data_IF_740141928874
#
_entry.id   IF_740141928874
#
_cell.length_a   1.000
_cell.length_b   1.000
_cell.length_c   1.000
_cell.angle_alpha   90.00
_cell.angle_beta   90.00
_cell.angle_gamma   90.00
#
_symmetry.space_group_name_H-M   'P 1'
#
loop_
_entity.id
_entity.type
_entity.pdbx_description
1 polymer ?
#
# COMPACT_ATOMS: atom_id res chain seq x y z
N UNK A 1 33.85 -12.89 -52.23
CA UNK A 1 34.24 -14.02 -51.32
C UNK A 1 33.93 -15.02 -52.41
N UNK A 2 35.30 -15.73 -53.19
CA UNK A 2 35.18 -16.55 -53.77
C UNK A 2 35.32 -17.86 -53.99
N UNK A 3 34.77 -18.50 -52.79
CA UNK A 3 34.09 -19.39 -52.33
C UNK A 3 33.10 -19.35 -50.92
N UNK A 4 31.40 -20.06 -51.92
CA UNK A 4 30.41 -20.00 -51.13
C UNK A 4 30.49 -20.87 -49.82
N UNK A 5 31.05 -21.74 -49.82
CA UNK A 5 30.48 -22.79 -48.78
C UNK A 5 31.64 -22.59 -47.41
N UNK A 6 32.63 -22.21 -47.37
CA UNK A 6 32.82 -21.56 -46.15
C UNK A 6 31.96 -20.50 -45.57
N UNK A 7 31.79 -19.43 -46.40
CA UNK A 7 30.70 -18.90 -45.78
C UNK A 7 29.94 -18.44 -45.75
N UNK A 8 29.02 -20.22 -45.76
CA UNK A 8 27.80 -20.35 -45.41
C UNK A 8 27.81 -21.30 -44.33
N UNK A 9 28.80 -21.90 -43.96
CA UNK A 9 29.48 -22.76 -42.57
C UNK A 9 29.79 -21.81 -41.48
N UNK A 10 30.72 -20.83 -42.03
CA UNK A 10 30.52 -19.64 -41.21
C UNK A 10 29.37 -19.23 -40.31
N UNK A 11 28.35 -18.49 -41.56
CA UNK A 11 27.75 -18.24 -41.34
C UNK A 11 26.42 -18.31 -40.47
N UNK A 12 26.54 -19.66 -40.79
CA UNK A 12 25.58 -20.80 -39.77
C UNK A 12 26.59 -20.89 -38.21
N UNK A 13 27.30 -20.89 -38.43
CA UNK A 13 28.49 -21.18 -36.59
C UNK A 13 27.78 -19.56 -36.31
N UNK A 14 27.89 -18.72 -36.48
CA UNK A 14 27.60 -17.63 -35.95
C UNK A 14 25.67 -16.96 -35.62
N UNK A 15 25.01 -18.15 -35.70
CA UNK A 15 23.54 -17.74 -35.38
C UNK A 15 23.40 -18.66 -34.36
N UNK A 16 22.73 -18.48 -33.30
CA UNK A 16 21.88 -19.30 -32.13
C UNK A 16 21.12 -20.57 -32.57
N UNK A 17 21.25 -21.05 -33.33
CA UNK A 17 21.27 -22.23 -34.09
C UNK A 17 21.08 -23.58 -32.91
N UNK A 18 20.96 -24.50 -33.12
CA UNK A 18 20.74 -26.00 -32.55
C UNK A 18 21.78 -26.62 -33.03
N UNK A 19 22.57 -27.89 -32.09
CA UNK A 19 23.14 -28.25 -32.79
C UNK A 19 22.73 -29.45 -33.97
N UNK A 20 21.32 -29.69 -33.91
CA UNK A 20 20.77 -30.66 -34.82
C UNK A 20 20.77 -29.62 -36.14
N UNK A 21 20.09 -28.60 -36.00
CA UNK A 21 20.04 -27.30 -37.16
C UNK A 21 21.46 -27.25 -38.26
N UNK A 22 22.21 -27.18 -37.22
CA UNK A 22 23.87 -27.00 -37.58
C UNK A 22 24.24 -28.06 -38.71
N UNK A 23 23.87 -29.33 -38.23
CA UNK A 23 24.25 -30.74 -39.04
C UNK A 23 23.20 -30.33 -39.79
N UNK A 24 22.63 -30.24 -39.91
CA UNK A 24 20.87 -30.25 -41.48
C UNK A 24 21.68 -29.21 -42.24
N UNK A 25 22.80 -28.49 -42.16
CA UNK A 25 23.25 -27.45 -43.00
C UNK A 25 24.32 -28.07 -43.16
N UNK A 26 24.93 -28.66 -42.84
CA UNK A 26 26.41 -29.34 -42.78
C UNK A 26 26.14 -30.85 -44.25
N UNK A 27 24.63 -31.63 -43.79
CA UNK A 27 24.29 -32.95 -44.68
C UNK A 27 24.02 -32.33 -45.81
N UNK A 28 23.74 -30.68 -46.15
CA UNK A 28 22.93 -30.73 -47.26
C UNK A 28 24.08 -30.24 -48.71
N UNK A 29 24.57 -31.09 -49.27
CA UNK A 29 25.50 -31.17 -50.25
C UNK A 29 25.38 -30.20 -51.42
N UNK A 30 24.30 -29.82 -52.09
CA UNK A 30 23.56 -28.77 -52.94
C UNK A 30 23.94 -27.10 -51.99
N UNK A 31 24.70 -26.72 -53.10
CA UNK A 31 25.41 -25.04 -52.22
C UNK A 31 23.78 -23.92 -51.54
N UNK A 32 23.50 -23.76 -53.28
CA UNK A 32 22.18 -22.68 -53.01
C UNK A 32 21.27 -23.52 -51.89
N UNK A 33 20.86 -24.39 -51.76
CA UNK A 33 20.01 -24.97 -51.02
C UNK A 33 20.23 -25.37 -49.11
N UNK A 34 21.91 -25.08 -48.97
CA UNK A 34 22.41 -24.74 -47.99
C UNK A 34 22.18 -23.51 -47.73
N UNK A 35 22.72 -22.28 -48.73
CA UNK A 35 22.29 -21.26 -48.50
C UNK A 35 20.90 -20.86 -48.09
N UNK A 36 20.09 -21.60 -48.85
CA UNK A 36 18.34 -21.02 -48.61
C UNK A 36 18.44 -21.84 -46.90
N UNK A 37 18.59 -22.40 -46.35
CA UNK A 37 18.93 -23.18 -45.06
C UNK A 37 19.46 -22.08 -43.74
N UNK A 38 20.55 -21.90 -44.53
CA UNK A 38 21.22 -20.93 -43.26
C UNK A 38 20.70 -19.17 -43.47
N UNK A 39 19.65 -18.85 -44.32
CA UNK A 39 19.05 -17.58 -44.71
C UNK A 39 18.31 -17.04 -43.56
N UNK A 40 17.56 -17.98 -43.17
CA UNK A 40 16.43 -17.75 -42.18
C UNK A 40 17.40 -17.63 -40.87
N UNK A 41 18.26 -18.69 -40.64
CA UNK A 41 19.01 -18.47 -39.05
C UNK A 41 19.47 -17.24 -39.11
N UNK A 42 20.15 -16.52 -39.95
CA UNK A 42 20.89 -15.32 -40.25
C UNK A 42 19.68 -14.36 -39.66
N UNK A 43 18.37 -14.38 -40.19
CA UNK A 43 17.70 -12.96 -40.01
C UNK A 43 16.91 -13.27 -38.60
N UNK A 44 16.54 -14.51 -38.41
CA UNK A 44 16.29 -14.47 -37.23
C UNK A 44 17.31 -14.05 -35.82
N UNK A 45 18.70 -14.19 -36.34
CA UNK A 45 19.89 -13.71 -35.40
C UNK A 45 19.53 -12.32 -34.97
N UNK A 46 19.86 -11.78 -36.72
CA UNK A 46 19.73 -10.17 -36.85
C UNK A 46 18.29 -9.14 -36.58
N UNK A 47 17.61 -10.12 -36.15
CA UNK A 47 16.64 -9.49 -35.16
C UNK A 47 16.26 -9.71 -33.60
N UNK A 48 17.25 -10.71 -33.41
CA UNK A 48 17.39 -10.81 -32.26
C UNK A 48 18.19 -9.75 -31.68
N UNK A 49 19.37 -9.12 -32.38
CA UNK A 49 19.99 -8.59 -32.06
C UNK A 49 19.92 -6.99 -32.25
N UNK A 50 18.88 -6.85 -33.29
CA UNK A 50 18.12 -5.57 -33.16
C UNK A 50 17.20 -5.04 -31.53
N UNK A 51 16.60 -6.52 -31.07
CA UNK A 51 15.63 -6.21 -30.00
C UNK A 51 16.28 -6.09 -29.11
N UNK A 52 17.20 -6.83 -28.73
CA UNK A 52 18.29 -6.66 -27.64
C UNK A 52 19.04 -5.08 -27.95
N UNK A 53 19.61 -4.54 -29.13
CA UNK A 53 20.13 -3.11 -28.87
C UNK A 53 18.68 -2.35 -28.69
N UNK A 54 17.57 -2.40 -28.86
CA UNK A 54 16.18 -1.57 -28.87
C UNK A 54 15.71 -1.50 -27.03
N UNK A 55 15.81 -2.79 -26.55
CA UNK A 55 16.01 -3.09 -25.15
C UNK A 55 16.78 -2.23 -24.46
N UNK A 56 17.84 -2.09 -24.34
CA UNK A 56 19.15 -2.01 -23.67
C UNK A 56 19.05 -0.59 -24.20
N UNK A 57 18.64 0.05 -25.20
CA UNK A 57 18.48 1.67 -25.53
C UNK A 57 17.33 2.22 -24.01
N UNK A 58 16.46 1.66 -24.14
CA UNK A 58 15.31 1.56 -23.73
C UNK A 58 15.60 2.06 -21.84
N UNK A 59 16.05 0.72 -21.41
CA UNK A 59 16.77 0.78 -20.25
C UNK A 59 17.70 1.34 -19.95
N UNK A 60 18.88 2.08 -20.48
CA UNK A 60 19.37 2.87 -20.31
C UNK A 60 18.68 4.28 -20.26
N UNK A 61 17.39 4.65 -21.14
CA UNK A 61 17.09 6.22 -21.19
C UNK A 61 16.53 6.26 -19.37
N UNK A 62 15.75 5.21 -19.53
CA UNK A 62 14.79 4.97 -17.96
C UNK A 62 16.04 5.22 -16.63
N UNK A 63 17.43 4.60 -16.65
CA UNK A 63 17.79 4.53 -16.07
C UNK A 63 18.53 6.42 -15.94
N UNK A 64 18.79 6.77 -17.15
CA UNK A 64 19.22 7.97 -17.08
C UNK A 64 18.35 8.80 -16.44
N UNK A 65 17.16 9.05 -16.92
CA UNK A 65 15.63 9.55 -16.23
C UNK A 65 15.60 9.18 -14.99
N UNK A 66 15.77 8.25 -14.18
CA UNK A 66 15.36 8.03 -12.54
C UNK A 66 16.83 8.71 -11.91
N UNK A 67 18.03 8.56 -12.39
CA UNK A 67 18.97 9.00 -11.72
C UNK A 67 18.87 10.55 -11.75
N UNK A 68 18.75 10.81 -13.07
CA UNK A 68 18.44 12.62 -12.84
C UNK A 68 17.48 12.99 -12.29
N UNK A 69 16.22 12.32 -12.12
CA UNK A 69 15.10 12.47 -11.22
C UNK A 69 15.56 12.68 -9.59
N UNK A 70 16.25 11.87 -9.37
CA UNK A 70 16.79 11.85 -8.02
C UNK A 70 17.70 12.36 -7.67
N UNK A 71 18.28 12.52 -8.15
CA UNK A 71 19.68 14.31 -8.08
C UNK A 71 18.97 15.44 -8.19
N UNK A 72 17.74 15.98 -8.99
CA UNK A 72 17.26 16.86 -9.14
C UNK A 72 16.65 16.56 -7.81
N UNK A 73 15.90 16.08 -7.23
CA UNK A 73 15.49 15.75 -5.81
C UNK A 73 16.07 16.17 -4.62
N UNK A 74 17.67 15.57 -4.61
CA UNK A 74 18.15 15.66 -3.62
C UNK A 74 19.24 16.78 -3.60
N UNK A 75 19.03 17.67 -4.94
CA UNK A 75 19.79 19.44 -5.19
C UNK A 75 18.39 20.66 -4.64
N UNK A 76 17.23 19.60 -4.60
CA UNK A 76 15.99 20.75 -4.24
C UNK A 76 15.50 20.61 -2.70
N UNK A 77 15.88 19.05 -1.71
CA UNK A 77 16.19 18.85 -0.29
C UNK A 77 17.03 19.83 0.45
N UNK A 78 18.73 20.30 -0.36
CA UNK A 78 19.43 21.14 0.09
C UNK A 78 18.92 22.60 -0.12
N UNK A 79 18.77 22.93 -1.26
CA UNK A 79 18.22 24.07 -1.50
C UNK A 79 17.05 24.36 -0.06
N UNK A 80 16.10 23.44 -0.25
CA UNK A 80 14.99 23.73 0.86
C UNK A 80 15.84 24.05 2.20
N UNK A 81 17.06 23.44 2.66
CA UNK A 81 17.72 23.40 4.13
C UNK A 81 18.55 24.98 4.04
N UNK A 82 19.01 24.93 2.45
CA UNK A 82 19.85 26.45 2.46
C UNK A 82 19.10 27.81 3.22
N UNK A 83 17.55 27.34 2.56
CA UNK A 83 16.80 28.52 2.35
C UNK A 83 16.35 28.73 3.62
N UNK A 84 16.47 27.98 4.39
CA UNK A 84 15.78 27.57 6.12
C UNK A 84 13.66 27.31 5.46
N UNK A 85 13.39 27.38 4.48
CA UNK A 85 12.09 26.69 3.91
C UNK A 85 11.57 25.54 4.47
N UNK A 86 12.78 24.75 4.65
CA UNK A 86 12.36 23.20 5.76
C UNK A 86 12.23 23.82 7.15
N UNK A 87 10.76 23.52 7.76
CA UNK A 87 10.74 23.51 8.51
C UNK A 87 11.11 21.88 8.23
N UNK A 88 11.91 21.49 9.10
CA UNK A 88 12.04 19.74 9.21
C UNK A 88 10.96 18.98 8.97
N UNK A 89 10.70 17.85 8.33
CA UNK A 89 9.27 17.19 8.03
C UNK A 89 8.97 16.71 9.22
N UNK A 90 9.90 16.30 9.76
CA UNK A 90 9.76 15.90 11.12
C UNK A 90 9.27 16.44 12.00
N UNK A 91 9.47 18.17 11.99
CA UNK A 91 8.89 19.19 13.27
C UNK A 91 7.64 19.53 13.14
N UNK A 92 7.37 19.56 11.53
CA UNK A 92 5.87 19.64 11.18
C UNK A 92 5.14 18.08 11.43
N UNK A 93 5.29 17.05 11.39
CA UNK A 93 4.67 16.22 11.88
C UNK A 93 4.50 16.03 13.06
N UNK A 94 5.42 16.30 14.04
CA UNK A 94 5.57 16.43 15.39
C UNK A 94 4.06 17.54 16.06
N UNK A 95 4.19 18.68 15.59
CA UNK A 95 3.70 19.49 15.60
C UNK A 95 2.53 19.35 15.72
N UNK A 96 1.78 18.61 14.34
CA UNK A 96 0.47 18.07 13.94
C UNK A 96 0.48 17.32 14.78
N UNK A 97 1.19 15.99 15.43
CA UNK A 97 0.82 15.45 16.53
C UNK A 97 0.22 16.09 17.81
N UNK A 98 0.97 16.90 18.11
CA UNK A 98 0.55 17.36 19.28
C UNK A 98 -0.26 18.40 19.22
N UNK A 99 -0.85 19.38 18.28
CA UNK A 99 -1.60 19.95 18.23
C UNK A 99 -3.20 19.05 18.34
N UNK A 100 -3.25 18.00 17.54
CA UNK A 100 -4.27 16.56 17.48
C UNK A 100 -4.51 16.28 19.04
N UNK A 101 -3.78 16.82 20.11
CA UNK A 101 -3.81 16.02 21.72
C UNK A 101 -3.98 17.48 22.17
N UNK A 102 -4.37 17.95 21.66
CA UNK A 102 -4.78 19.85 22.60
C UNK A 102 -6.29 19.72 23.17
N UNK A 103 -6.35 19.92 24.16
CA UNK A 103 -7.89 19.91 24.44
C UNK A 103 -8.25 17.94 24.47
N UNK A 104 -7.00 16.97 24.64
CA UNK A 104 -7.77 15.78 24.62
C UNK A 104 -6.87 15.23 25.88
N UNK A 105 -7.78 14.26 27.01
CA UNK A 105 -6.64 13.64 28.17
C UNK A 105 -6.03 12.32 28.25
N UNK A 106 -5.04 12.15 27.81
CA UNK A 106 -4.50 10.86 28.04
C UNK A 106 -4.45 10.07 29.36
N UNK A 107 -4.47 8.99 29.36
CA UNK A 107 -4.02 8.37 30.38
C UNK A 107 -2.62 8.55 30.41
N UNK A 108 -1.76 8.76 31.98
CA UNK A 108 -0.28 8.58 31.98
C UNK A 108 0.27 7.45 31.23
N UNK A 109 -0.48 6.22 31.32
CA UNK A 109 0.60 5.02 30.55
C UNK A 109 0.69 5.47 28.92
N UNK A 110 -0.28 6.42 28.25
CA UNK A 110 -0.66 6.60 27.02
C UNK A 110 0.39 7.71 26.45
N UNK A 111 0.12 8.67 27.87
CA UNK A 111 1.05 9.95 27.54
C UNK A 111 2.48 9.61 27.22
N UNK A 112 3.07 8.67 28.46
CA UNK A 112 4.52 8.10 28.37
C UNK A 112 4.74 7.87 27.29
N UNK A 113 4.29 6.43 26.96
CA UNK A 113 4.34 5.94 25.09
C UNK A 113 4.44 6.86 24.20
N UNK A 114 3.36 7.75 24.23
CA UNK A 114 3.24 8.94 23.14
C UNK A 114 4.65 9.81 23.34
N UNK A 115 4.92 10.17 23.84
CA UNK A 115 6.47 10.83 24.73
C UNK A 115 7.87 10.17 24.50
N UNK A 116 7.75 8.83 24.79
CA UNK A 116 8.73 8.31 23.61
C UNK A 116 8.51 7.84 22.65
N UNK A 117 7.60 7.56 21.78
CA UNK A 117 8.01 7.22 20.78
C UNK A 117 8.17 8.86 19.96
N UNK A 118 7.81 10.05 20.51
CA UNK A 118 8.07 11.52 19.84
C UNK A 118 9.28 11.60 19.83
N UNK A 119 10.08 11.19 21.46
CA UNK A 119 11.11 11.16 21.41
C UNK A 119 12.33 10.03 20.17
N UNK A 120 11.51 9.37 20.13
CA UNK A 120 12.19 8.54 18.75
C UNK A 120 11.97 9.34 17.17
N UNK A 121 10.76 9.18 16.95
CA UNK A 121 10.99 10.01 16.17
C UNK A 121 11.09 11.48 15.79
N UNK A 122 11.85 12.40 16.88
CA UNK A 122 13.08 13.76 16.83
C UNK A 122 14.49 12.75 16.30
N UNK A 123 14.84 11.96 16.17
CA UNK A 123 16.44 10.94 16.18
C UNK A 123 16.36 10.20 14.56
N UNK A 124 15.18 9.97 14.59
CA UNK A 124 15.18 8.39 13.73
C UNK A 124 15.34 8.96 11.99
N UNK A 125 16.31 8.88 11.49
CA UNK A 125 16.21 9.08 9.33
C UNK A 125 15.16 8.97 8.81
N UNK A 126 14.75 9.91 7.88
CA UNK A 126 13.50 9.90 7.90
C UNK A 126 13.16 8.85 6.51
N UNK A 127 14.67 8.30 6.17
CA UNK A 127 14.36 7.04 5.55
C UNK A 127 14.49 5.80 5.76
N UNK A 128 14.73 5.49 7.24
CA UNK A 128 14.49 4.17 7.59
C UNK A 128 13.15 3.78 7.83
N UNK A 129 12.85 2.85 7.68
CA UNK A 129 11.77 1.92 7.75
C UNK A 129 10.91 2.15 9.17
N UNK A 130 11.62 2.08 10.59
CA UNK A 130 11.37 2.17 11.63
C UNK A 130 11.10 4.12 11.94
N UNK A 131 11.58 5.11 11.06
CA UNK A 131 10.86 6.04 10.92
C UNK A 131 9.22 6.09 10.43
N UNK A 132 8.62 5.46 9.59
CA UNK A 132 7.72 5.36 9.26
C UNK A 132 6.60 4.49 10.17
N UNK A 133 6.93 3.26 11.01
CA UNK A 133 6.90 2.81 11.34
C UNK A 133 6.41 3.71 12.85
N UNK A 134 6.86 4.74 13.11
CA UNK A 134 6.83 5.35 14.41
C UNK A 134 6.10 6.54 14.33
N UNK A 135 5.95 7.42 13.20
CA UNK A 135 5.18 8.09 12.52
C UNK A 135 3.73 7.43 12.56
N UNK A 136 3.79 6.31 12.04
CA UNK A 136 2.10 5.97 11.74
C UNK A 136 1.56 5.70 13.20
N UNK A 137 2.38 5.29 14.05
CA UNK A 137 2.09 4.47 15.19
C UNK A 137 1.30 5.95 15.80
N UNK A 138 2.09 7.42 16.03
CA UNK A 138 1.68 8.36 16.48
C UNK A 138 0.57 9.14 15.66
N UNK A 139 0.57 9.02 14.52
CA UNK A 139 -0.68 9.56 13.60
C UNK A 139 -2.11 8.39 14.04
N UNK A 140 -1.92 7.82 14.31
CA UNK A 140 -2.86 6.27 14.57
C UNK A 140 -3.44 7.24 15.90
N UNK A 141 -2.66 7.30 17.47
CA UNK A 141 -2.35 7.61 18.43
C UNK A 141 -3.18 8.91 18.73
N UNK A 142 -2.46 10.19 17.84
CA UNK A 142 -2.94 11.36 18.03
C UNK A 142 -4.69 11.25 17.48
N UNK A 143 -4.91 10.96 16.57
CA UNK A 143 -6.16 10.78 16.28
C UNK A 143 -7.44 9.97 17.39
N UNK A 144 -6.92 9.36 18.25
CA UNK A 144 -8.06 8.93 19.01
C UNK A 144 -8.56 10.19 19.84
N UNK A 145 -10.10 9.48 20.30
CA UNK A 145 -10.90 10.83 21.03
C UNK A 145 -10.20 10.91 22.47
N UNK A 146 -8.65 10.66 23.04
CA UNK A 146 -8.56 10.09 24.34
C UNK A 146 -9.78 11.58 25.04
N UNK A 147 -10.23 11.02 26.18
CA UNK A 147 -11.15 12.08 27.28
C UNK A 147 -12.29 12.51 26.70
N UNK A 148 -12.66 11.93 25.33
CA UNK A 148 -13.43 12.66 24.91
C UNK A 148 -14.76 11.69 25.06
N UNK A 149 -15.77 11.97 25.76
CA UNK A 149 -16.93 10.54 25.40
C UNK A 149 -17.99 11.41 25.50
N UNK A 150 -18.89 10.55 24.24
CA UNK A 150 -20.40 11.47 24.63
C UNK A 150 -21.10 11.06 25.41
N UNK A 151 -21.95 12.32 25.92
CA UNK A 151 -23.00 12.08 26.66
C UNK A 151 -24.10 10.98 26.22
N UNK A 152 -23.91 9.99 27.04
CA UNK A 152 -24.76 8.95 27.41
C UNK A 152 -26.91 9.46 27.50
N UNK A 153 -27.58 9.02 26.44
CA UNK A 153 -28.92 9.47 26.33
C UNK A 153 -29.85 8.29 26.88
N UNK A 154 -30.05 7.96 28.33
CA UNK A 154 -30.59 7.03 29.29
C UNK A 154 -32.24 7.34 29.13
N UNK A 155 -32.56 7.87 28.38
CA UNK A 155 -33.87 8.15 28.87
C UNK A 155 -35.16 7.47 27.93
N UNK A 156 -35.57 6.59 29.11
CA UNK A 156 -36.41 5.24 28.64
C UNK A 156 -37.93 5.52 28.20
N UNK A 157 -38.31 7.00 27.65
CA UNK A 157 -39.53 7.24 27.33
C UNK A 157 -38.95 7.59 25.71
N UNK A 158 -37.94 8.18 25.71
CA UNK A 158 -37.66 8.74 24.52
C UNK A 158 -37.06 7.48 23.89
N UNK A 159 -36.24 6.52 24.20
CA UNK A 159 -35.76 5.28 23.67
C UNK A 159 -36.90 4.68 23.56
N UNK A 160 -38.17 4.19 24.02
CA UNK A 160 -39.49 3.54 23.65
C UNK A 160 -40.20 4.24 22.06
N UNK A 161 -39.92 5.74 22.39
CA UNK A 161 -40.82 6.40 21.13
C UNK A 161 -39.62 5.90 19.77
N UNK A 162 -38.76 5.95 20.16
CA UNK A 162 -37.77 5.82 19.10
C UNK A 162 -37.44 4.31 18.25
N UNK A 163 -37.93 3.65 19.10
CA UNK A 163 -37.80 1.82 18.80
C UNK A 163 -39.37 1.71 18.38
N UNK A 164 -40.78 2.40 18.87
CA UNK A 164 -41.68 1.82 18.26
C UNK A 164 -42.00 3.24 16.77
N UNK A 165 -41.37 4.00 16.99
CA UNK A 165 -41.51 4.78 15.21
C UNK A 165 -40.85 4.01 14.84
N UNK A 166 -39.54 3.25 14.54
CA UNK A 166 -38.75 2.67 13.57
C UNK A 166 -38.96 1.29 13.18
N UNK A 167 -39.53 0.77 14.03
CA UNK A 167 -40.07 -0.77 14.13
C UNK A 167 -41.24 -1.29 14.32
N UNK A 168 -41.76 -1.38 13.64
CA UNK A 168 -43.49 -2.26 13.92
C UNK A 168 -43.24 -3.64 14.12
N UNK A 169 -44.19 -3.91 15.37
CA UNK A 169 -44.18 -5.19 16.31
C UNK A 169 -42.67 -5.21 17.34
N UNK A 170 -42.23 -6.41 17.30
CA UNK A 170 -40.99 -6.59 17.79
C UNK A 170 -41.16 -6.52 19.26
N UNK A 171 -42.38 -6.34 20.13
CA UNK A 171 -43.09 -6.23 21.52
C UNK A 171 -42.07 -6.98 22.41
N UNK A 172 -41.76 -8.05 22.38
CA UNK A 172 -40.52 -9.04 23.38
C UNK A 172 -38.96 -8.45 23.46
N UNK A 173 -38.91 -7.99 22.24
CA UNK A 173 -37.51 -7.57 21.91
C UNK A 173 -37.28 -6.29 22.30
N UNK A 174 -37.91 -5.35 21.59
CA UNK A 174 -38.34 -3.41 22.66
C UNK A 174 -38.63 -3.95 23.84
N UNK A 175 -39.10 -4.39 24.86
CA UNK A 175 -39.27 -4.62 25.72
C UNK A 175 -37.98 -4.98 26.52
N UNK A 176 -36.75 -6.00 25.97
CA UNK A 176 -35.45 -6.46 26.72
C UNK A 176 -34.41 -5.59 26.04
N UNK A 177 -34.67 -4.89 25.31
CA UNK A 177 -33.66 -3.71 25.02
C UNK A 177 -34.07 -2.18 25.83
N UNK A 178 -35.37 -2.03 26.54
CA UNK A 178 -35.57 -1.20 27.86
C UNK A 178 -35.33 -1.87 28.31
N UNK A 179 -35.15 -3.15 29.20
CA UNK A 179 -34.75 -3.38 30.21
C UNK A 179 -32.99 -3.16 30.46
N UNK A 180 -32.54 -3.36 29.09
CA UNK A 180 -30.95 -3.14 29.13
C UNK A 180 -30.75 -1.70 29.73
N UNK A 181 -31.33 -0.67 29.02
CA UNK A 181 -31.69 -0.10 29.00
C UNK A 181 -31.66 0.67 30.73
N UNK A 182 -32.59 0.20 31.12
CA UNK A 182 -33.22 0.43 32.35
C UNK A 182 -31.88 0.23 33.03
N UNK A 183 -31.37 -0.82 33.48
CA UNK A 183 -30.19 -1.09 34.00
C UNK A 183 -29.25 -0.43 34.00
N UNK A 184 -29.06 0.49 32.27
CA UNK A 184 -28.04 1.55 32.77
C UNK A 184 -28.25 2.53 33.28
N UNK A 185 -29.28 2.70 32.87
CA UNK A 185 -29.76 3.99 33.58
C UNK A 185 -30.18 3.97 35.04
N UNK A 186 -30.40 2.87 35.60
CA UNK A 186 -30.31 2.51 37.05
C UNK A 186 -28.30 2.83 37.70
N UNK A 187 -27.82 1.68 36.93
CA UNK A 187 -26.24 2.16 37.49
C UNK A 187 -25.58 3.63 37.15
N UNK A 188 -26.11 4.56 35.87
CA UNK A 188 -25.29 5.54 35.27
C UNK A 188 -24.12 5.24 34.42
N UNK A 189 -24.01 3.70 34.05
CA UNK A 189 -22.84 3.59 32.56
C UNK A 189 -23.51 2.22 32.75
N UNK A 190 -23.69 1.86 31.33
CA UNK A 190 -23.62 0.79 30.79
C UNK A 190 -22.63 -0.37 30.21
N UNK A 191 -22.41 -1.20 31.68
CA UNK A 191 -20.85 -1.94 31.71
C UNK A 191 -21.37 -3.13 32.19
N UNK A 192 -20.40 -4.49 31.38
CA UNK A 192 -20.68 -5.78 31.67
C UNK A 192 -21.34 -6.24 30.84
N UNK A 193 -22.13 -5.97 29.94
CA UNK A 193 -23.46 -6.44 28.99
C UNK A 193 -23.46 -6.41 27.87
N UNK A 194 -23.55 -7.19 26.96
CA UNK A 194 -23.76 -7.05 25.83
C UNK A 194 -24.87 -7.28 25.21
N UNK A 195 -25.50 -6.50 24.45
CA UNK A 195 -26.74 -6.94 22.96
C UNK A 195 -26.94 -7.69 22.08
N UNK A 196 -27.00 -9.10 22.33
CA UNK A 196 -26.37 -10.19 20.66
C UNK A 196 -27.95 -9.98 20.03
N UNK A 197 -28.58 -9.45 19.18
CA UNK A 197 -29.32 -9.80 18.00
C UNK A 197 -29.28 -11.14 16.84
N UNK A 198 -30.53 -11.86 17.45
CA UNK A 198 -30.05 -12.92 16.74
C UNK A 198 -31.16 -13.23 15.76
N UNK A 199 -31.17 -13.92 14.49
CA UNK A 199 -31.75 -14.18 13.72
C UNK A 199 -31.79 -14.50 11.75
N UNK A 200 -32.70 -14.41 11.22
CA UNK A 200 -32.28 -14.40 9.65
C UNK A 200 -31.93 -13.65 8.99
N UNK A 201 -31.53 -13.28 7.88
CA UNK A 201 -31.39 -12.05 6.90
C UNK A 201 -32.19 -11.14 6.35
N UNK A 202 -32.52 -9.75 6.64
CA UNK A 202 -33.54 -9.00 6.41
C UNK A 202 -34.65 -8.85 7.67
N UNK A 203 -34.12 -9.23 8.76
CA UNK A 203 -35.19 -8.93 9.89
C UNK A 203 -34.84 -7.64 10.39
N UNK A 204 -34.22 -6.44 9.75
CA UNK A 204 -33.95 -5.60 11.20
C UNK A 204 -33.02 -5.29 11.84
N UNK A 205 -31.91 -6.39 12.19
CA UNK A 205 -30.84 -6.36 13.38
C UNK A 205 -29.85 -5.19 13.31
N UNK A 206 -29.61 -4.65 12.32
CA UNK A 206 -28.51 -3.90 11.72
C UNK A 206 -29.41 -2.08 12.18
N UNK A 207 -30.70 -1.91 11.91
CA UNK A 207 -31.69 -0.93 12.24
C UNK A 207 -31.97 -0.84 13.47
N UNK A 208 -32.06 -1.69 14.09
CA UNK A 208 -32.50 -1.74 15.77
C UNK A 208 -31.43 -1.07 16.52
N UNK A 209 -29.98 -1.73 15.96
CA UNK A 209 -28.93 -1.08 16.66
C UNK A 209 -28.22 0.36 16.16
N UNK A 210 -29.01 0.73 15.31
CA UNK A 210 -28.62 2.50 15.10
C UNK A 210 -29.70 3.38 15.92
#
# INVERSE_FOLDING_TARGET
>A
PNDPPPLTDFAAALTSATGVELQEVLDCVPMLRRMEKVLPMLRKEVEVARLQKEISAEVNRKIGEHQRQFFLKEQLKVIQQELGLSKDDRSADIEQFEQRLEGKTLPPQARKKFDEEIGKLKVLETGSPEYAVTRNYLDWTSSLPWGIYGADKLDLKHARKVLDQHHAGLDDIKARILEFLAVGAYKGEISGSIVLLVGPPGVGKTSVGR
#
